data_IF_795439536828
#
_entry.id   IF_795439536828
#
_cell.length_a   1.000
_cell.length_b   1.000
_cell.length_c   1.000
_cell.angle_alpha   90.00
_cell.angle_beta   90.00
_cell.angle_gamma   90.00
#
_symmetry.space_group_name_H-M   'P 1'
#
loop_
_entity.id
_entity.type
_entity.pdbx_description
1 polymer ?
#
# COMPACT_ATOMS: atom_id res chain seq x y z
N UNK A 1 -6.29 -6.30 1.97
CA UNK A 1 -6.69 -7.72 0.47
C UNK A 1 -6.26 -6.25 -0.93
N UNK A 2 -5.65 -7.00 -1.99
CA UNK A 2 -5.21 -6.80 -3.33
C UNK A 2 -6.34 -7.77 -4.28
N UNK A 3 -6.43 -7.31 -5.28
CA UNK A 3 -7.82 -8.44 -6.60
C UNK A 3 -6.80 -8.25 -7.89
N UNK A 4 -7.12 -9.54 -8.32
CA UNK A 4 -6.18 -10.52 -9.55
C UNK A 4 -7.01 -10.58 -10.45
N UNK A 5 -6.82 -10.77 -11.71
CA UNK A 5 -7.76 -11.43 -12.88
C UNK A 5 -6.78 -11.90 -13.31
N UNK A 6 -7.12 -12.18 -14.68
CA UNK A 6 -6.32 -12.60 -15.82
C UNK A 6 -5.05 -11.69 -16.35
N UNK A 7 -5.49 -10.53 -16.65
CA UNK A 7 -4.89 -9.24 -17.55
C UNK A 7 -4.61 -8.27 -16.07
N UNK A 8 -5.15 -7.90 -15.28
CA UNK A 8 -5.32 -6.45 -14.63
C UNK A 8 -4.84 -7.18 -12.92
N UNK A 9 -4.00 -6.43 -12.35
CA UNK A 9 -3.66 -6.97 -10.39
C UNK A 9 -3.85 -5.41 -10.17
N UNK A 10 -4.26 -5.36 -9.09
CA UNK A 10 -5.36 -4.51 -8.20
C UNK A 10 -4.38 -4.18 -6.65
N UNK A 11 -3.59 -3.36 -6.33
CA UNK A 11 -2.39 -3.95 -5.19
C UNK A 11 -3.01 -2.70 -4.12
N UNK A 12 -2.66 -3.06 -2.97
CA UNK A 12 -2.76 -2.14 -1.72
C UNK A 12 -1.21 -2.43 -1.78
N UNK A 13 -0.50 -0.43 -1.48
CA UNK A 13 1.18 -0.43 -1.20
C UNK A 13 0.68 -0.48 0.65
N UNK A 14 0.80 -0.60 1.29
CA UNK A 14 1.13 -0.75 2.99
C UNK A 14 1.76 0.45 3.62
N UNK A 15 1.08 1.71 3.07
CA UNK A 15 0.66 2.58 4.06
C UNK A 15 -0.20 2.43 4.72
N UNK A 16 -1.20 1.99 4.38
CA UNK A 16 -2.24 2.03 5.59
C UNK A 16 -3.26 0.47 5.19
N UNK A 17 -3.57 0.19 6.64
CA UNK A 17 -5.08 -1.01 5.85
C UNK A 17 -6.03 -0.63 5.35
N UNK A 18 -5.99 0.31 5.52
CA UNK A 18 -7.51 1.22 4.83
C UNK A 18 -7.08 1.34 2.93
N UNK A 19 -6.23 1.00 2.29
CA UNK A 19 -6.53 0.75 0.97
C UNK A 19 -6.99 -1.24 0.64
N UNK A 20 -6.27 -1.58 1.69
CA UNK A 20 -6.64 -3.35 1.18
C UNK A 20 -7.77 -3.63 1.67
N UNK A 21 -8.43 -2.36 2.90
CA UNK A 21 -10.11 -2.55 2.90
C UNK A 21 -11.05 -2.74 1.99
N UNK A 22 -10.58 -1.28 1.38
CA UNK A 22 -11.04 -1.04 0.28
C UNK A 22 -11.37 -1.39 -0.83
N UNK A 23 -9.92 -2.32 -1.42
CA UNK A 23 -9.55 -3.14 -2.28
C UNK A 23 -10.72 -4.77 -2.02
N UNK A 24 -10.91 -4.74 -0.88
CA UNK A 24 -11.26 -5.97 -0.95
C UNK A 24 -13.12 -6.08 -0.92
N UNK A 25 -13.64 -4.94 -0.30
CA UNK A 25 -15.18 -4.62 -0.51
C UNK A 25 -15.72 -3.82 -2.01
N UNK A 26 -14.84 -3.48 -2.77
CA UNK A 26 -14.76 -3.26 -4.05
C UNK A 26 -14.49 -3.82 -5.20
N UNK A 27 -14.17 -5.28 -4.85
CA UNK A 27 -13.98 -6.02 -5.69
C UNK A 27 -15.01 -6.68 -7.30
N UNK A 28 -15.81 -6.48 -6.59
CA UNK A 28 -17.15 -6.70 -7.79
C UNK A 28 -17.27 -5.53 -8.63
N UNK A 29 -16.90 -4.09 -8.41
CA UNK A 29 -16.99 -2.89 -8.88
C UNK A 29 -15.73 -2.88 -9.87
N UNK A 30 -14.73 -3.16 -9.48
CA UNK A 30 -13.10 -3.77 -10.02
C UNK A 30 -13.33 -4.09 -11.10
N UNK A 31 -14.22 -5.88 -10.78
CA UNK A 31 -14.08 -6.48 -11.99
C UNK A 31 -15.28 -5.95 -13.33
N UNK A 32 -16.19 -5.10 -13.06
CA UNK A 32 -16.77 -4.48 -13.64
C UNK A 32 -16.04 -3.44 -14.70
N UNK A 33 -15.36 -2.35 -13.83
CA UNK A 33 -14.64 -1.75 -14.35
C UNK A 33 -13.38 -1.81 -15.07
N UNK A 34 -13.12 -3.41 -14.98
CA UNK A 34 -11.62 -3.79 -15.52
C UNK A 34 -12.38 -4.86 -16.77
N UNK A 35 -13.27 -4.66 -16.72
CA UNK A 35 -13.82 -5.61 -18.03
C UNK A 35 -13.89 -7.31 -17.90
N UNK A 36 -13.39 -7.72 -16.61
CA UNK A 36 -12.52 -9.28 -16.55
C UNK A 36 -12.99 -9.68 -14.47
N UNK A 37 -12.97 -10.85 -14.27
CA UNK A 37 -13.56 -11.07 -13.33
C UNK A 37 -12.35 -10.85 -12.01
N UNK A 38 -12.50 -10.30 -11.39
CA UNK A 38 -11.53 -10.43 -10.03
C UNK A 38 -11.48 -10.97 -8.83
N UNK A 39 -10.28 -11.78 -8.72
CA UNK A 39 -10.75 -12.66 -7.45
C UNK A 39 -9.69 -11.88 -5.81
N UNK A 40 -10.38 -11.80 -4.73
CA UNK A 40 -9.65 -11.54 -3.51
C UNK A 40 -8.25 -12.26 -3.12
N UNK A 41 -7.04 -11.51 -3.19
CA UNK A 41 -6.14 -12.17 -2.76
C UNK A 41 -5.33 -11.42 -1.72
N UNK A 42 -4.93 -12.03 -0.68
CA UNK A 42 -3.35 -11.48 0.18
C UNK A 42 -3.00 -11.15 -0.89
N UNK A 43 -2.32 -9.73 -0.86
CA UNK A 43 -0.92 -9.01 -1.13
C UNK A 43 -0.09 -9.01 -0.18
N UNK A 44 1.12 -9.05 -0.42
CA UNK A 44 2.62 -8.48 -0.40
C UNK A 44 2.12 -7.02 1.37
N UNK A 45 1.84 -6.46 0.72
CA UNK A 45 1.31 -5.20 1.58
C UNK A 45 0.18 -5.07 2.95
N UNK A 46 -0.57 -5.97 2.49
CA UNK A 46 -1.86 -5.35 2.92
C UNK A 46 -2.18 -5.41 4.36
N UNK A 47 -1.13 -5.26 4.85
CA UNK A 47 -1.28 -5.28 6.40
C UNK A 47 0.26 -5.07 6.95
N UNK A 48 0.71 -4.02 6.33
CA UNK A 48 2.29 -3.18 6.58
C UNK A 48 1.75 -1.50 6.80
N UNK A 49 2.31 -1.60 7.91
CA UNK A 49 1.80 0.00 7.51
C UNK A 49 3.48 1.00 7.57
N UNK A 50 3.49 1.92 6.76
CA UNK A 50 5.18 2.28 6.38
C UNK A 50 4.78 3.25 5.60
N UNK A 51 5.48 4.72 6.40
CA UNK A 51 5.57 5.72 5.42
C UNK A 51 6.12 5.59 3.55
N UNK A 52 5.39 5.94 2.66
CA UNK A 52 6.31 6.17 1.49
C UNK A 52 7.87 6.16 1.28
N UNK A 53 8.70 6.70 1.74
CA UNK A 53 9.80 6.57 1.66
C UNK A 53 10.40 5.82 2.55
N UNK A 54 9.98 5.33 3.46
CA UNK A 54 10.16 3.78 4.23
C UNK A 54 10.14 2.64 3.17
N UNK A 55 8.68 2.22 2.16
CA UNK A 55 8.55 1.61 1.19
C UNK A 55 9.74 1.48 0.07
N UNK A 56 10.12 3.08 -0.18
CA UNK A 56 11.49 3.21 -1.36
C UNK A 56 12.21 2.35 -0.56
N UNK A 57 12.52 2.62 1.02
CA UNK A 57 14.13 2.48 0.99
C UNK A 57 14.06 1.01 0.99
N UNK A 58 12.90 0.28 1.85
CA UNK A 58 12.82 -0.69 2.16
C UNK A 58 13.44 -2.03 0.61
N UNK A 59 12.41 -1.50 0.35
CA UNK A 59 12.86 -2.14 -1.60
C UNK A 59 14.09 -2.19 -1.66
N UNK A 60 15.19 -0.81 -2.03
CA UNK A 60 15.96 -0.97 -2.14
C UNK A 60 16.94 -1.51 -1.11
N UNK A 61 16.95 -1.85 -0.43
CA UNK A 61 17.50 -2.02 0.43
C UNK A 61 17.46 -4.21 0.21
N UNK A 62 16.48 -4.32 -0.81
CA UNK A 62 16.08 -6.16 -1.15
C UNK A 62 14.52 -6.40 -0.78
N UNK A 63 13.65 -5.80 -0.19
CA UNK A 63 12.20 -6.08 0.70
C UNK A 63 12.95 -7.10 1.85
N UNK A 64 13.82 -7.14 2.38
CA UNK A 64 14.05 -8.11 3.23
C UNK A 64 13.45 -8.13 4.44
N UNK A 65 13.10 -9.44 5.34
CA UNK A 65 12.35 -9.56 6.28
C UNK A 65 13.71 -9.41 7.52
N UNK A 66 13.45 -9.38 8.83
CA UNK A 66 14.31 -9.22 10.14
C UNK A 66 14.55 -10.66 9.66
N UNK A 67 15.97 -10.60 9.89
CA UNK A 67 16.89 -11.84 10.28
C UNK A 67 16.25 -13.02 12.10
N UNK A 68 16.14 -11.76 13.05
CA UNK A 68 15.68 -12.20 14.10
C UNK A 68 14.47 -11.59 14.77
N UNK A 69 13.99 -12.43 15.73
CA UNK A 69 12.60 -11.41 16.33
C UNK A 69 12.59 -10.35 17.36
N UNK A 70 14.27 -10.66 17.65
CA UNK A 70 14.67 -9.18 18.64
C UNK A 70 14.53 -7.95 17.66
N UNK A 71 14.98 -8.07 16.35
CA UNK A 71 14.75 -6.67 15.70
C UNK A 71 13.28 -5.95 16.20
N UNK A 72 12.69 -6.74 16.17
CA UNK A 72 10.97 -6.27 16.22
C UNK A 72 10.50 -5.82 18.02
N UNK A 73 10.27 -4.71 17.72
CA UNK A 73 9.85 -3.62 18.70
C UNK A 73 8.03 -4.21 19.10
N UNK A 74 7.93 -4.84 20.02
CA UNK A 74 6.91 -5.18 20.49
C UNK A 74 6.02 -3.66 21.36
N UNK A 75 5.28 -2.94 21.03
CA UNK A 75 4.75 -2.01 21.32
C UNK A 75 3.10 -1.84 20.69
N UNK A 76 1.76 -1.63 21.93
CA UNK A 76 1.01 -2.52 21.20
C UNK A 76 0.53 -3.45 19.82
N UNK A 77 1.47 -2.75 18.57
CA UNK A 77 1.56 -3.70 17.09
C UNK A 77 3.54 -3.89 17.70
N UNK A 78 3.72 -4.68 16.27
CA UNK A 78 4.94 -4.61 15.72
C UNK A 78 5.87 -4.12 15.33
N UNK A 79 6.48 -3.09 15.56
CA UNK A 79 7.50 -2.54 15.10
C UNK A 79 8.84 -2.66 14.57
N UNK A 80 9.21 -3.14 13.16
CA UNK A 80 10.91 -2.84 12.94
C UNK A 80 11.31 -1.49 12.23
N UNK A 81 12.56 -0.86 13.44
CA UNK A 81 12.66 0.55 13.13
C UNK A 81 14.22 0.23 12.03
N UNK A 82 14.30 -0.59 11.83
CA UNK A 82 15.24 -0.41 10.59
C UNK A 82 14.93 0.10 9.06
N UNK A 83 13.46 -0.40 8.94
CA UNK A 83 12.99 -0.03 8.04
C UNK A 83 11.42 0.66 8.23
N UNK A 84 11.40 1.45 9.79
CA UNK A 84 10.75 2.03 10.09
C UNK A 84 9.03 1.58 9.25
N UNK A 85 8.47 0.03 9.57
CA UNK A 85 8.05 -0.74 9.02
C UNK A 85 7.04 -1.04 10.29
N UNK A 86 5.52 -0.93 10.49
CA UNK A 86 4.74 -2.05 11.39
C UNK A 86 3.72 -3.38 10.71
N UNK A 87 3.95 -4.66 11.26
CA UNK A 87 3.38 -5.61 11.05
C UNK A 87 1.81 -5.70 12.27
N UNK A 88 0.94 -5.02 11.46
CA UNK A 88 0.02 -4.71 12.01
C UNK A 88 -0.98 -5.69 12.49
N UNK A 89 -0.76 -6.47 11.28
CA UNK A 89 -1.87 -8.06 12.10
C UNK A 89 -1.33 -9.07 12.46
N UNK A 90 0.14 -9.06 12.75
CA UNK A 90 1.06 -10.62 12.51
C UNK A 90 1.98 -10.70 14.20
N UNK A 91 2.14 -11.54 14.22
CA UNK A 91 3.04 -11.72 15.50
C UNK A 91 1.99 -12.09 16.53
N UNK A 92 0.96 -12.75 16.08
CA UNK A 92 -0.07 -12.76 17.21
C UNK A 92 -1.12 -14.78 16.97
N UNK A 93 -1.22 -15.33 17.83
CA UNK A 93 -1.63 -16.26 18.30
C UNK A 93 -3.17 -16.50 18.71
N UNK A 94 -4.27 -16.93 19.13
CA UNK A 94 -5.46 -16.52 19.48
C UNK A 94 -5.42 -15.23 20.55
N UNK A 95 -5.44 -13.85 19.60
CA UNK A 95 -5.58 -12.57 19.95
C UNK A 95 -4.15 -12.35 21.13
N UNK A 96 -3.26 -13.47 21.22
CA UNK A 96 -2.20 -12.87 22.08
C UNK A 96 -0.70 -12.77 21.51
N UNK A 97 0.08 -11.56 21.92
CA UNK A 97 1.33 -11.55 21.41
C UNK A 97 1.98 -12.89 21.18
N UNK A 98 2.66 -13.42 20.05
CA UNK A 98 3.32 -14.78 20.27
C UNK A 98 4.75 -14.48 19.04
N UNK A 99 5.26 -13.90 19.30
CA UNK A 99 6.36 -13.21 18.27
C UNK A 99 7.48 -14.35 17.99
N UNK A 100 7.87 -14.85 19.27
CA UNK A 100 8.75 -15.92 18.92
C UNK A 100 8.06 -17.15 18.43
N UNK A 101 6.95 -17.56 18.51
CA UNK A 101 6.25 -19.03 18.22
C UNK A 101 6.01 -18.71 16.83
N UNK A 102 5.76 -17.53 15.98
CA UNK A 102 5.32 -16.98 14.92
C UNK A 102 6.01 -16.52 13.79
N UNK A 103 7.62 -16.22 14.27
CA UNK A 103 8.42 -15.18 13.71
C UNK A 103 8.53 -16.09 12.26
N UNK A 104 9.37 -17.33 12.08
CA UNK A 104 9.21 -17.94 11.32
C UNK A 104 8.17 -18.19 10.41
N UNK A 105 6.83 -18.59 10.27
CA UNK A 105 5.83 -18.99 9.84
C UNK A 105 5.62 -17.57 9.16
N UNK A 106 5.79 -16.23 10.04
CA UNK A 106 5.61 -15.23 9.20
C UNK A 106 6.65 -14.61 8.19
N UNK A 107 8.21 -15.12 8.14
CA UNK A 107 8.88 -14.85 7.63
C UNK A 107 8.77 -15.28 6.50
N UNK A 108 8.10 -16.74 6.37
CA UNK A 108 7.97 -17.68 5.19
C UNK A 108 6.66 -16.89 4.41
N UNK A 109 5.67 -16.49 5.15
CA UNK A 109 4.46 -15.68 4.43
C UNK A 109 5.54 -14.42 3.59
N UNK A 110 6.02 -13.57 4.20
CA UNK A 110 6.63 -12.69 3.79
C UNK A 110 7.37 -12.76 2.18
N UNK A 111 8.28 -13.71 2.52
CA UNK A 111 9.07 -14.24 1.26
C UNK A 111 8.19 -14.64 0.12
N UNK A 112 7.70 -15.34 0.56
CA UNK A 112 6.32 -15.91 -0.26
C UNK A 112 5.55 -14.68 -1.24
N UNK A 113 5.02 -13.45 -0.54
CA UNK A 113 4.60 -13.01 -0.69
C UNK A 113 5.42 -11.87 -1.27
N UNK A 114 6.42 -11.76 -1.23
CA UNK A 114 7.60 -10.71 -2.08
C UNK A 114 7.77 -11.46 -3.48
N UNK A 115 7.81 -12.78 -3.50
CA UNK A 115 7.59 -13.45 -4.95
C UNK A 115 7.00 -13.14 -5.74
N UNK A 116 5.53 -13.00 -4.93
CA UNK A 116 4.85 -13.37 -5.50
C UNK A 116 4.58 -11.82 -6.17
N UNK A 117 4.82 -10.77 -5.91
CA UNK A 117 5.10 -8.87 -5.74
C UNK A 117 5.88 -8.96 -6.98
N UNK A 118 7.26 -9.84 -6.98
CA UNK A 118 8.47 -9.67 -7.94
C UNK A 118 7.46 -10.26 -9.16
N UNK A 119 6.70 -11.06 -9.32
CA UNK A 119 6.17 -12.54 -10.58
C UNK A 119 5.02 -10.81 -10.75
N UNK A 120 4.30 -9.80 -10.11
CA UNK A 120 3.87 -8.32 -10.97
C UNK A 120 3.47 -8.54 -12.41
N UNK A 121 5.37 -8.47 -12.65
CA UNK A 121 5.59 -7.63 -13.81
C UNK A 121 5.04 -8.81 -15.36
N UNK A 122 4.00 -9.71 -14.84
CA UNK A 122 3.10 -10.85 -15.47
C UNK A 122 2.01 -10.58 -16.43
N UNK A 123 1.58 -9.45 -14.78
CA UNK A 123 0.21 -9.24 -15.61
C UNK A 123 0.10 -7.74 -16.47
N UNK A 124 -0.55 -7.62 -17.32
CA UNK A 124 -0.82 -7.07 -18.42
C UNK A 124 -0.46 -5.56 -18.36
N UNK A 125 -1.27 -4.53 -17.17
CA UNK A 125 -2.01 -3.95 -16.10
C UNK A 125 -1.42 -3.94 -14.64
N UNK A 126 -0.73 -3.11 -14.03
CA UNK A 126 -0.98 -3.34 -12.35
C UNK A 126 -1.14 -1.75 -11.95
N UNK A 127 -1.94 -1.82 -11.51
CA UNK A 127 -2.54 -0.78 -10.50
C UNK A 127 -2.09 -0.68 -9.05
N UNK A 128 -1.43 0.33 -7.83
CA UNK A 128 -0.95 0.33 -7.16
C UNK A 128 -2.08 1.20 -5.92
N UNK A 129 -2.76 1.29 -5.31
CA UNK A 129 -3.28 2.31 -4.39
C UNK A 129 -2.68 2.54 -3.17
N UNK A 130 -2.39 3.33 -3.04
CA UNK A 130 -1.18 4.02 -1.48
C UNK A 130 -2.80 5.08 -1.08
N UNK A 131 -2.49 4.74 0.08
CA UNK A 131 -3.68 6.04 0.77
C UNK A 131 -2.75 6.22 2.36
N UNK A 132 -3.12 7.58 2.64
CA UNK A 132 -2.97 8.37 4.03
C UNK A 132 -4.11 8.70 4.60
N UNK A 133 -5.32 7.94 4.09
CA UNK A 133 -6.87 8.59 4.73
C UNK A 133 -6.87 7.97 5.74
N UNK A 134 -5.91 6.92 6.47
CA UNK A 134 -6.64 6.41 7.85
C UNK A 134 -6.49 6.96 8.95
N UNK A 135 -7.95 7.11 9.29
CA UNK A 135 -8.07 7.96 10.39
C UNK A 135 -7.02 8.35 11.76
N UNK A 136 -6.52 6.98 12.00
CA UNK A 136 -5.75 6.28 13.10
C UNK A 136 -4.27 6.25 13.25
N UNK A 137 -3.46 7.06 11.91
CA UNK A 137 -2.10 7.09 11.60
C UNK A 137 -1.73 8.21 12.48
N UNK A 138 -1.83 8.71 13.44
CA UNK A 138 -1.87 9.58 14.44
C UNK A 138 -1.46 8.65 15.65
N UNK A 139 -2.24 7.56 15.77
CA UNK A 139 -1.80 6.36 16.57
C UNK A 139 -0.36 6.11 16.56
N UNK A 140 -0.41 5.71 15.03
CA UNK A 140 0.74 5.17 14.73
C UNK A 140 2.25 6.21 14.76
N UNK A 141 2.12 7.31 14.58
CA UNK A 141 3.12 8.15 14.67
C UNK A 141 3.31 8.41 16.09
N UNK A 142 2.26 8.31 16.76
CA UNK A 142 2.65 8.48 18.42
C UNK A 142 3.89 7.15 19.35
N UNK A 143 3.25 6.24 18.96
CA UNK A 143 3.84 4.86 18.93
C UNK A 143 5.86 4.43 18.25
N UNK A 144 5.71 5.69 17.26
CA UNK A 144 6.58 4.79 16.02
C UNK A 144 7.10 6.99 15.55
N UNK A 145 7.44 7.63 16.35
CA UNK A 145 7.25 9.10 15.82
C UNK A 145 8.14 9.51 14.40
N UNK A 146 8.94 8.68 14.21
CA UNK A 146 9.88 8.43 12.95
C UNK A 146 9.08 8.26 11.40
N UNK A 147 7.62 8.08 12.20
CA UNK A 147 7.04 7.78 10.67
C UNK A 147 6.37 9.20 10.44
N UNK A 148 6.67 9.59 9.32
CA UNK A 148 6.03 10.21 8.05
C UNK A 148 4.87 10.06 7.26
N UNK A 149 3.28 9.71 7.36
CA UNK A 149 2.61 9.24 6.50
C UNK A 149 2.20 10.85 5.18
N UNK A 150 2.89 11.53 5.17
CA UNK A 150 2.78 13.09 4.27
C UNK A 150 3.29 12.70 2.85
N UNK A 151 2.14 12.72 1.64
CA UNK A 151 2.46 12.74 0.70
C UNK A 151 3.08 14.32 0.19
N UNK A 152 4.23 14.44 0.01
CA UNK A 152 5.12 15.40 -0.10
C UNK A 152 5.28 14.71 -1.62
N UNK A 153 6.34 15.57 -3.17
CA UNK A 153 6.59 15.51 -3.68
C UNK A 153 7.50 14.09 -3.93
N UNK A 154 8.78 14.41 -3.09
CA UNK A 154 9.35 13.54 -2.73
C UNK A 154 9.22 12.53 -2.30
N UNK A 155 8.57 12.50 -1.42
CA UNK A 155 7.87 11.14 -0.64
C UNK A 155 7.28 9.71 -2.09
N UNK A 156 6.43 10.95 -2.85
CA UNK A 156 5.65 9.95 -3.98
C UNK A 156 6.57 9.81 -4.91
N UNK A 157 7.90 10.57 -5.26
CA UNK A 157 8.80 10.31 -6.61
C UNK A 157 9.51 9.24 -5.99
N UNK A 158 10.04 9.00 -4.71
CA UNK A 158 10.61 7.99 -4.26
C UNK A 158 9.77 6.19 -4.32
N UNK A 159 8.91 6.44 -3.89
CA UNK A 159 7.76 5.42 -3.77
C UNK A 159 7.54 4.63 -5.13
N UNK A 160 7.43 5.93 -6.38
CA UNK A 160 7.03 5.59 -7.87
C UNK A 160 8.48 4.99 -8.52
N UNK A 161 9.66 5.28 -7.77
CA UNK A 161 10.88 4.94 -8.30
C UNK A 161 10.97 3.68 -8.22
N UNK A 162 10.92 3.06 -7.00
CA UNK A 162 10.90 2.30 -5.87
C UNK A 162 9.87 0.78 -6.70
N UNK A 163 8.82 0.95 -6.99
CA UNK A 163 8.40 0.18 -7.63
C UNK A 163 8.33 0.01 -9.43
N UNK A 164 8.59 1.04 -9.97
CA UNK A 164 9.24 1.31 -11.63
C UNK A 164 10.53 0.31 -11.20
N UNK A 165 11.37 0.48 -10.41
CA UNK A 165 12.35 -0.22 -10.09
C UNK A 165 12.28 -1.96 -10.34
N UNK A 166 11.33 -2.29 -9.44
CA UNK A 166 10.97 -3.46 -9.15
C UNK A 166 10.37 -4.15 -10.21
N UNK A 167 8.95 -3.43 -10.91
CA UNK A 167 8.19 -3.60 -11.98
C UNK A 167 8.17 -3.16 -13.55
N UNK A 168 8.53 -2.38 -13.72
CA UNK A 168 8.96 -1.39 -14.92
C UNK A 168 7.94 -0.78 -14.70
N UNK A 169 7.44 -0.33 -16.26
CA UNK A 169 6.03 0.40 -16.53
C UNK A 169 5.14 0.14 -16.93
N UNK A 170 4.84 -1.20 -16.34
CA UNK A 170 3.64 -1.57 -16.24
C UNK A 170 2.98 -1.28 -14.50
N UNK A 171 3.60 -0.71 -13.85
CA UNK A 171 3.04 -0.59 -12.45
C UNK A 171 2.58 1.05 -12.82
N UNK A 172 1.14 1.27 -12.44
CA UNK A 172 0.17 2.52 -12.37
C UNK A 172 0.16 2.93 -10.77
N UNK A 173 0.68 3.80 -10.16
CA UNK A 173 0.18 4.39 -8.72
C UNK A 173 -0.55 5.28 -8.73
N UNK A 174 -1.61 5.06 -8.04
CA UNK A 174 -2.42 6.01 -7.58
C UNK A 174 -2.22 6.54 -6.31
N UNK A 175 -2.20 7.77 -5.88
CA UNK A 175 -2.17 8.08 -4.21
C UNK A 175 -3.67 8.51 -3.86
N UNK A 176 -3.97 8.39 -2.91
CA UNK A 176 -5.25 8.69 -2.13
C UNK A 176 -4.85 9.25 -1.13
N UNK A 177 -5.45 10.81 -0.85
CA UNK A 177 -5.08 11.75 0.39
C UNK A 177 -6.22 11.91 0.39
N UNK A 178 -6.82 12.72 1.91
CA UNK A 178 -7.74 14.29 2.58
C UNK A 178 -6.89 15.10 1.76
N UNK A 179 -7.49 16.37 2.35
CA UNK A 179 -7.07 17.91 2.04
C UNK A 179 -5.86 17.98 2.35
N UNK A 180 -5.13 17.32 4.00
CA UNK A 180 -4.15 18.04 4.49
C UNK A 180 -3.18 17.31 4.26
N UNK A 181 -3.00 15.83 3.85
CA UNK A 181 -2.09 14.47 3.53
C UNK A 181 -1.24 14.81 2.65
N UNK A 182 -1.71 15.90 1.81
CA UNK A 182 -0.81 15.90 0.72
C UNK A 182 0.07 17.29 0.50
N UNK A 183 1.74 17.33 -0.28
CA UNK A 183 2.00 18.30 0.04
C UNK A 183 1.27 19.87 -0.70
N UNK A 184 1.25 21.33 -0.93
CA UNK A 184 1.09 22.54 -1.63
C UNK A 184 1.05 21.89 -3.06
N UNK A 185 2.26 21.43 -3.51
CA UNK A 185 3.01 20.65 -5.13
C UNK A 185 2.78 19.41 -5.47
N UNK A 186 2.15 18.62 -5.62
CA UNK A 186 1.99 17.41 -5.60
C UNK A 186 2.52 17.57 -7.83
N UNK A 187 3.76 16.14 -7.40
CA UNK A 187 4.62 15.96 -8.94
C UNK A 187 3.01 15.79 -9.95
N UNK A 188 2.65 16.69 -10.74
CA UNK A 188 2.00 16.27 -12.05
C UNK A 188 2.07 15.03 -12.66
N UNK A 189 3.31 14.00 -12.58
CA UNK A 189 3.52 12.51 -13.38
C UNK A 189 2.87 11.82 -12.42
N UNK A 190 2.42 12.04 -11.07
CA UNK A 190 1.71 11.37 -10.28
C UNK A 190 -0.04 11.12 -10.08
N UNK A 191 -0.65 9.89 -10.22
CA UNK A 191 -2.33 10.08 -10.26
C UNK A 191 -2.69 10.46 -9.09
N UNK A 192 -2.49 11.20 -8.17
CA UNK A 192 -3.41 12.06 -6.84
C UNK A 192 -5.07 12.25 -6.86
N UNK A 193 -5.76 11.32 -6.22
CA UNK A 193 -6.61 11.29 -6.17
C UNK A 193 -7.10 12.38 -4.57
N UNK A 194 -7.85 13.08 -4.54
CA UNK A 194 -8.33 14.04 -3.08
C UNK A 194 -9.89 13.59 -2.30
N UNK A 195 -9.60 13.43 -1.40
CA UNK A 195 -11.12 12.88 -0.76
C UNK A 195 -11.06 14.36 -0.19
N UNK A 196 -12.31 14.71 -0.42
CA UNK A 196 -13.03 16.02 0.09
C UNK A 196 -13.56 16.03 1.74
N UNK A 197 -13.98 14.73 1.43
CA UNK A 197 -14.31 14.49 2.96
C UNK A 197 -13.16 14.48 4.43
N UNK A 198 -13.30 14.99 5.27
CA UNK A 198 -12.73 14.73 6.62
C UNK A 198 -12.72 13.49 6.79
N UNK A 199 -12.19 12.30 6.36
CA UNK A 199 -12.42 10.95 6.63
C UNK A 199 -12.09 11.05 8.68
N UNK A 200 -13.35 10.32 9.11
CA UNK A 200 -12.84 10.34 10.78
C UNK A 200 -13.29 8.86 10.87
N UNK A 201 -13.17 7.70 9.92
CA UNK A 201 -13.23 6.62 9.36
C UNK A 201 -11.88 5.85 9.44
N UNK A 202 -11.65 4.69 10.06
CA UNK A 202 -10.43 3.73 10.34
C UNK A 202 -10.69 2.93 8.84
N UNK A 203 -11.62 2.59 8.45
CA UNK A 203 -11.88 2.09 7.18
C UNK A 203 -12.09 2.78 5.74
N UNK A 204 -12.52 4.29 6.26
CA UNK A 204 -12.54 5.39 4.96
C UNK A 204 -14.08 5.14 4.76
N UNK A 205 -14.37 6.18 3.60
CA UNK A 205 -15.53 6.12 2.71
C UNK A 205 -15.98 5.87 1.28
N UNK A 206 -16.65 4.20 1.39
CA UNK A 206 -17.14 3.50 0.46
C UNK A 206 -17.09 4.22 -1.09
N UNK A 207 -18.39 5.82 -0.82
CA UNK A 207 -18.72 5.98 -1.89
C UNK A 207 -17.78 6.99 -2.33
N UNK A 208 -16.61 7.06 -1.78
CA UNK A 208 -15.19 8.14 -2.18
C UNK A 208 -14.50 7.28 -2.82
N UNK A 209 -14.16 5.94 -2.54
CA UNK A 209 -13.30 5.29 -2.63
C UNK A 209 -13.56 4.36 -4.09
N UNK A 210 -15.17 4.01 -4.14
CA UNK A 210 -15.86 3.59 -5.62
C UNK A 210 -15.14 5.16 -6.22
N UNK A 211 -15.53 6.22 -6.18
CA UNK A 211 -15.07 6.89 -7.17
C UNK A 211 -13.78 7.24 -7.38
N UNK A 212 -12.84 7.28 -6.52
CA UNK A 212 -11.80 6.80 -6.86
C UNK A 212 -10.93 5.55 -7.71
N UNK A 213 -11.62 4.44 -7.60
CA UNK A 213 -11.88 3.95 -8.64
C UNK A 213 -11.99 3.46 -9.93
N UNK A 214 -13.00 4.56 -10.07
CA UNK A 214 -13.59 4.73 -11.37
C UNK A 214 -12.63 5.40 -12.46
N UNK A 215 -12.42 6.87 -11.64
CA UNK A 215 -11.42 7.60 -11.92
C UNK A 215 -10.20 7.16 -12.67
N UNK A 216 -9.68 6.56 -11.67
CA UNK A 216 -8.18 5.61 -11.88
C UNK A 216 -8.05 4.83 -13.12
N UNK A 217 -8.77 3.74 -12.73
CA UNK A 217 -9.22 2.71 -13.96
C UNK A 217 -9.69 3.60 -15.60
N UNK A 218 -10.20 4.92 -15.71
CA UNK A 218 -10.07 5.31 -17.13
C UNK A 218 -9.15 5.47 -17.88
N UNK A 219 -9.18 5.33 -19.21
CA UNK A 219 -7.95 4.99 -19.80
C UNK A 219 -6.80 6.08 -19.98
N UNK A 220 -5.85 6.43 -19.57
CA UNK A 220 -5.17 7.37 -20.22
C UNK A 220 -5.04 7.90 -21.35
N UNK A 221 -5.40 9.14 -21.71
CA UNK A 221 -6.08 10.84 -22.99
C UNK A 221 -4.53 10.10 -23.56
N UNK A 222 -4.28 10.25 -25.06
CA UNK A 222 -2.79 10.13 -24.97
C UNK A 222 -2.02 11.61 -25.40
N UNK A 223 -2.61 12.03 -24.41
CA UNK A 223 -1.71 13.78 -23.95
C UNK A 223 -1.37 13.64 -22.76
N UNK A 224 -1.50 12.33 -21.66
CA UNK A 224 -1.04 12.15 -20.45
C UNK A 224 0.32 11.45 -20.42
N UNK A 225 1.07 11.05 -21.54
CA UNK A 225 1.81 10.06 -22.12
C UNK A 225 2.73 11.11 -22.30
N UNK A 226 2.98 12.47 -22.94
CA UNK A 226 3.51 13.20 -23.70
C UNK A 226 4.07 14.00 -22.32
N UNK A 227 3.52 13.95 -21.22
CA UNK A 227 4.06 15.20 -19.99
C UNK A 227 5.16 14.28 -19.03
N UNK A 228 5.25 12.87 -19.04
CA UNK A 228 5.68 12.05 -18.13
C UNK A 228 7.37 11.43 -18.86
#
# INVERSE_FOLDING_TARGET
MSAFGQRTAIISLGVSCQTAWQIDRHVDLLSSLTGEPLTRATGPFDWLIMPPRSFASWMRAGGRFPDHPREIVCHPNFYWPAHNLHFWHEFTRDDVIALDETFEATRAKFAYLLDRFAELKRFRRCLFFVSNTQANLDVVTRVSPSMDFHFSAEAMAALTQAVTDTLGLAGEIHFVTDRDGAGADPDPAVRLHRLDHPNPHVLGDDEAWAEVFRTALLPRTVLSRAAA
#
